data_IF_428135847028
#
_entry.id   IF_428135847028
#
_cell.length_a   1.000
_cell.length_b   1.000
_cell.length_c   1.000
_cell.angle_alpha   90.00
_cell.angle_beta   90.00
_cell.angle_gamma   90.00
#
_symmetry.space_group_name_H-M   'P 1'
#
loop_
_entity.id
_entity.type
_entity.pdbx_description
1 polymer ?
#
# COMPACT_ATOMS: atom_id res chain seq x y z
N UNK A 1 -13.95 -66.27 -25.20
CA UNK A 1 -12.29 -66.05 -24.30
C UNK A 1 -11.87 -64.72 -24.18
N UNK A 2 -12.45 -64.17 -22.95
CA UNK A 2 -12.00 -63.85 -21.71
C UNK A 2 -11.03 -62.65 -21.61
N UNK A 3 -11.04 -61.93 -20.95
CA UNK A 3 -10.75 -60.48 -20.50
C UNK A 3 -8.97 -60.11 -20.65
N UNK A 4 -9.16 -58.56 -20.41
CA UNK A 4 -9.52 -57.75 -19.51
C UNK A 4 -9.26 -56.57 -19.55
N UNK A 5 -10.16 -56.11 -18.92
CA UNK A 5 -10.20 -54.51 -18.11
C UNK A 5 -8.76 -53.97 -17.66
N UNK A 6 -8.55 -52.89 -17.85
CA UNK A 6 -7.72 -52.03 -17.02
C UNK A 6 -7.68 -50.84 -17.60
N UNK A 7 -8.48 -49.90 -16.17
CA UNK A 7 -8.54 -48.80 -15.51
C UNK A 7 -7.03 -48.19 -14.76
N UNK A 8 -6.25 -46.97 -15.15
CA UNK A 8 -5.73 -46.29 -14.11
C UNK A 8 -4.73 -45.14 -15.40
N UNK A 9 -4.37 -44.12 -14.95
CA UNK A 9 -4.32 -43.32 -14.19
C UNK A 9 -4.84 -41.89 -14.35
N UNK A 10 -5.21 -41.01 -13.02
CA UNK A 10 -5.12 -39.55 -13.39
C UNK A 10 -3.88 -38.79 -13.62
N UNK A 11 -3.96 -37.71 -14.36
CA UNK A 11 -2.97 -36.76 -14.47
C UNK A 11 -3.45 -35.20 -14.39
N UNK A 12 -3.73 -35.35 -13.57
CA UNK A 12 -4.24 -33.57 -13.23
C UNK A 12 -3.03 -32.61 -13.53
N UNK A 13 -3.81 -31.63 -14.87
CA UNK A 13 -2.97 -30.72 -15.09
C UNK A 13 -2.98 -29.64 -14.39
N UNK A 14 -2.06 -29.69 -12.84
CA UNK A 14 -2.15 -28.41 -12.52
C UNK A 14 -1.46 -27.13 -13.35
N UNK A 15 -2.62 -26.07 -13.61
CA UNK A 15 -1.70 -25.11 -14.11
C UNK A 15 -2.16 -24.46 -12.96
N UNK A 16 -0.69 -24.45 -12.40
CA UNK A 16 0.31 -22.87 -11.96
C UNK A 16 0.37 -21.83 -12.39
N UNK A 17 -0.92 -20.72 -12.33
CA UNK A 17 -0.82 -19.62 -12.88
C UNK A 17 0.53 -19.03 -11.85
N UNK A 18 1.40 -18.66 -12.19
CA UNK A 18 2.70 -17.61 -11.76
C UNK A 18 2.25 -16.33 -12.20
N UNK A 19 1.23 -15.93 -11.62
CA UNK A 19 0.73 -14.30 -11.73
C UNK A 19 0.98 -14.30 -10.17
N UNK A 20 2.19 -13.90 -10.50
CA UNK A 20 2.67 -12.76 -8.95
C UNK A 20 2.55 -11.18 -9.66
N UNK A 21 1.01 -10.96 -9.75
CA UNK A 21 0.91 -9.47 -10.03
C UNK A 21 0.91 -8.99 -8.91
N UNK A 22 1.57 -8.28 -8.72
CA UNK A 22 1.89 -7.61 -7.85
C UNK A 22 0.17 -7.11 -6.51
N UNK A 23 0.66 -7.86 -5.66
CA UNK A 23 -0.74 -8.19 -4.84
C UNK A 23 -1.35 -6.64 -4.08
N UNK A 24 -0.74 -6.02 -4.38
CA UNK A 24 -1.19 -4.60 -3.59
C UNK A 24 -2.40 -4.00 -4.39
N UNK A 25 -3.49 -3.72 -3.24
CA UNK A 25 -4.86 -3.62 -4.07
C UNK A 25 -4.78 -1.96 -4.30
N UNK A 26 -5.37 -2.20 -5.47
CA UNK A 26 -5.98 -0.56 -6.06
C UNK A 26 -6.67 0.44 -5.03
N UNK A 27 -6.17 1.61 -4.70
CA UNK A 27 -6.42 2.44 -3.73
C UNK A 27 -8.50 2.76 -3.60
N UNK A 28 -8.82 2.47 -4.59
CA UNK A 28 -10.56 2.46 -4.87
C UNK A 28 -11.27 1.61 -4.64
N UNK A 29 -10.60 0.22 -3.94
CA UNK A 29 -11.06 -0.95 -3.72
C UNK A 29 -10.60 -0.94 -2.30
N UNK A 30 -9.89 -0.24 -1.37
CA UNK A 30 -9.27 -0.60 -0.16
C UNK A 30 -10.10 -0.17 0.98
N UNK A 31 -11.40 0.33 0.84
CA UNK A 31 -12.85 -0.39 1.41
C UNK A 31 -13.10 -1.63 1.54
N UNK A 32 -13.28 -2.32 0.45
CA UNK A 32 -13.54 -3.70 0.13
C UNK A 32 -12.46 -4.71 0.68
N UNK A 33 -11.40 -3.91 0.29
CA UNK A 33 -9.96 -4.99 0.74
C UNK A 33 -10.19 -5.39 2.34
N UNK A 34 -9.93 -4.05 3.11
CA UNK A 34 -10.30 -3.60 4.62
C UNK A 34 -11.60 -5.03 5.02
N UNK A 35 -12.85 -5.05 4.84
CA UNK A 35 -13.83 -5.35 4.79
C UNK A 35 -13.93 -6.76 4.76
N UNK A 36 -12.90 -7.23 4.02
CA UNK A 36 -12.68 -9.05 3.47
C UNK A 36 -11.46 -9.67 4.12
N UNK A 37 -10.75 -8.71 4.72
CA UNK A 37 -9.53 -9.15 5.06
C UNK A 37 -10.23 -9.89 6.37
N UNK A 38 -9.59 -11.40 6.34
CA UNK A 38 -9.46 -12.30 7.24
C UNK A 38 -8.53 -12.92 7.56
N UNK A 39 -7.51 -13.37 6.65
CA UNK A 39 -6.26 -13.88 7.08
C UNK A 39 -5.17 -13.07 7.70
N UNK A 40 -4.08 -13.54 8.28
CA UNK A 40 -2.55 -13.00 8.18
C UNK A 40 -2.04 -12.70 7.23
N UNK A 41 -2.30 -13.13 5.93
CA UNK A 41 -1.94 -12.57 4.68
C UNK A 41 -2.77 -11.60 3.92
N UNK A 42 -3.64 -11.30 4.42
CA UNK A 42 -4.69 -10.68 4.17
C UNK A 42 -4.35 -8.93 4.89
N UNK A 43 -4.33 -9.07 6.26
CA UNK A 43 -3.41 -7.94 6.88
C UNK A 43 -1.91 -7.69 6.40
N UNK A 44 -1.20 -8.37 6.13
CA UNK A 44 0.17 -8.25 5.42
C UNK A 44 0.05 -7.45 4.43
N UNK A 45 -0.78 -7.90 3.43
CA UNK A 45 -0.60 -7.10 2.16
C UNK A 45 -1.30 -5.43 2.25
N UNK A 46 -2.59 -5.36 3.14
CA UNK A 46 -2.71 -4.01 3.88
C UNK A 46 -1.49 -3.51 4.15
N UNK A 47 -1.37 -3.62 5.31
CA UNK A 47 0.28 -3.18 6.11
C UNK A 47 1.23 -2.96 4.99
N UNK A 48 1.75 -3.84 3.70
CA UNK A 48 2.73 -3.47 2.89
C UNK A 48 2.09 -1.59 2.10
N UNK A 49 0.76 -2.08 1.60
CA UNK A 49 0.11 -0.62 1.49
C UNK A 49 -0.03 0.51 1.71
N UNK A 50 0.01 0.50 3.30
CA UNK A 50 -0.44 2.01 3.55
C UNK A 50 1.65 2.07 4.11
N UNK A 51 2.55 0.79 4.35
CA UNK A 51 4.11 1.23 4.76
C UNK A 51 4.10 1.84 3.46
N UNK A 52 4.17 1.76 2.06
CA UNK A 52 4.15 2.71 0.65
C UNK A 52 3.68 3.69 0.92
N UNK A 53 2.53 4.01 1.10
CA UNK A 53 1.73 5.10 1.35
C UNK A 53 2.50 6.23 2.29
N UNK A 54 2.96 5.97 3.29
CA UNK A 54 3.81 6.33 4.10
C UNK A 54 5.18 6.93 3.69
N UNK A 55 5.97 6.17 3.34
CA UNK A 55 7.05 5.84 2.30
C UNK A 55 6.84 7.57 0.95
N UNK A 56 5.70 7.19 -0.04
CA UNK A 56 4.98 8.22 -0.26
C UNK A 56 5.11 10.11 0.38
N UNK A 57 3.65 9.83 1.33
CA UNK A 57 3.72 11.36 1.76
C UNK A 57 4.86 11.75 2.56
N UNK A 58 5.68 11.00 3.43
CA UNK A 58 6.94 11.38 3.27
C UNK A 58 7.86 12.13 2.70
N UNK A 59 8.29 11.47 0.92
CA UNK A 59 8.32 11.84 0.04
C UNK A 59 8.08 13.10 -0.74
N UNK A 60 7.03 13.26 -0.56
CA UNK A 60 5.83 14.43 -1.40
C UNK A 60 6.05 15.16 -0.10
N UNK A 61 6.31 15.38 0.96
CA UNK A 61 6.65 16.07 2.33
C UNK A 61 7.26 16.80 2.09
N UNK A 62 9.23 16.28 1.60
CA UNK A 62 10.53 16.80 1.44
C UNK A 62 10.38 17.37 0.31
N UNK A 63 9.42 17.26 -0.96
CA UNK A 63 9.52 17.76 -2.67
C UNK A 63 8.87 19.17 -2.00
N UNK A 64 7.64 19.25 -1.03
CA UNK A 64 6.98 21.01 -0.79
C UNK A 64 7.87 21.52 0.31
N UNK A 65 8.62 20.86 0.98
CA UNK A 65 9.74 21.28 1.91
C UNK A 65 10.87 21.76 0.90
N UNK A 66 11.42 21.46 -0.04
CA UNK A 66 11.92 21.98 -0.96
C UNK A 66 11.34 23.48 -1.81
N UNK A 67 9.97 23.05 -2.29
CA UNK A 67 9.54 24.32 -2.74
C UNK A 67 9.11 25.34 -2.01
N UNK A 68 9.23 25.09 -0.33
CA UNK A 68 8.97 26.34 0.35
C UNK A 68 10.36 27.11 0.40
N UNK A 69 11.83 26.41 0.50
CA UNK A 69 13.00 27.10 0.40
C UNK A 69 12.75 27.77 -0.88
N UNK A 70 12.46 27.06 -2.48
CA UNK A 70 12.19 27.79 -3.61
C UNK A 70 11.78 29.23 -3.47
N UNK A 71 10.22 28.97 -2.98
CA UNK A 71 9.57 30.39 -3.28
C UNK A 71 10.20 31.40 -2.15
N UNK A 72 10.33 30.80 -1.06
CA UNK A 72 10.83 31.50 -0.16
C UNK A 72 12.24 32.35 -0.39
N UNK A 73 12.78 32.33 -1.52
CA UNK A 73 13.87 32.66 -2.24
C UNK A 73 14.05 34.16 -2.63
N UNK A 74 12.34 34.21 -3.05
CA UNK A 74 12.19 35.20 -4.23
C UNK A 74 11.02 36.71 -3.58
N UNK A 75 12.12 38.13 -3.63
CA UNK A 75 11.13 38.86 -3.01
C UNK A 75 10.25 40.04 -3.44
N UNK A 76 9.39 39.43 -4.69
CA UNK A 76 8.51 40.01 -5.42
C UNK A 76 7.59 39.31 -5.57
N UNK A 77 6.22 39.69 -5.51
CA UNK A 77 4.99 38.90 -5.90
C UNK A 77 4.10 38.43 -4.73
N UNK A 78 3.13 36.93 -5.24
CA UNK A 78 1.91 36.54 -4.95
C UNK A 78 2.89 35.30 -4.42
N UNK A 79 4.28 34.91 -4.78
CA UNK A 79 5.10 34.23 -4.53
C UNK A 79 5.39 33.39 -2.87
N UNK A 80 4.98 34.90 -1.98
CA UNK A 80 5.07 34.44 -0.23
C UNK A 80 3.96 33.31 -0.17
N UNK A 81 2.96 33.89 -0.69
CA UNK A 81 1.79 32.93 -0.81
C UNK A 81 1.97 31.51 -0.63
N UNK A 82 2.70 30.72 -1.99
CA UNK A 82 3.02 29.48 -2.10
C UNK A 82 4.04 28.84 -1.45
N UNK A 83 4.73 29.78 -1.03
CA UNK A 83 5.88 29.24 -0.07
C UNK A 83 4.76 28.84 1.43
N UNK A 84 3.86 29.89 1.73
CA UNK A 84 2.74 28.78 2.82
C UNK A 84 2.33 28.14 2.39
N UNK A 85 1.35 28.02 1.63
CA UNK A 85 1.11 26.73 0.96
C UNK A 85 1.85 25.63 0.78
N UNK A 86 2.85 25.71 0.25
CA UNK A 86 3.90 24.54 0.60
C UNK A 86 4.12 24.09 1.66
N UNK A 87 4.02 24.82 2.78
CA UNK A 87 4.44 24.63 4.26
C UNK A 87 3.10 23.76 4.82
N UNK A 88 2.01 24.29 4.57
CA UNK A 88 0.74 24.03 5.05
C UNK A 88 0.21 22.24 3.99
N UNK A 89 0.62 21.92 2.87
CA UNK A 89 1.45 20.62 2.68
C UNK A 89 1.99 19.58 2.64
N UNK A 90 3.64 20.48 2.98
CA UNK A 90 4.43 19.64 4.00
C UNK A 90 3.77 19.02 5.25
N UNK A 91 2.92 19.76 6.05
CA UNK A 91 2.42 19.34 7.17
C UNK A 91 1.69 18.50 7.48
N UNK A 92 0.80 18.56 6.40
CA UNK A 92 -0.33 17.69 6.00
C UNK A 92 0.19 16.16 5.55
N UNK A 93 1.18 16.43 4.51
CA UNK A 93 1.65 14.72 4.22
C UNK A 93 2.56 14.44 5.54
N UNK A 94 3.17 15.33 6.15
CA UNK A 94 4.32 14.36 7.84
C UNK A 94 2.64 14.16 8.53
N UNK A 95 1.38 14.73 8.66
CA UNK A 95 0.65 13.83 9.03
C UNK A 95 -0.13 12.97 8.58
N UNK A 96 -0.66 12.81 7.39
CA UNK A 96 -0.96 11.72 6.10
C UNK A 96 -0.34 10.80 6.54
N UNK A 97 1.48 10.71 6.64
CA UNK A 97 2.41 9.89 6.44
C UNK A 97 2.33 8.82 8.24
N UNK A 98 2.14 9.60 9.26
CA UNK A 98 1.70 8.81 10.46
C UNK A 98 0.58 8.23 10.59
N UNK A 99 -0.70 8.72 10.19
CA UNK A 99 -1.99 7.77 9.74
C UNK A 99 -1.65 6.49 8.96
N UNK A 100 -0.63 6.87 7.87
CA UNK A 100 -0.47 5.43 7.20
C UNK A 100 0.26 4.49 8.17
N UNK A 101 1.49 5.18 9.01
CA UNK A 101 2.11 4.17 9.98
C UNK A 101 1.78 3.73 10.75
N UNK A 102 0.32 4.60 11.15
CA UNK A 102 -0.77 4.08 12.43
C UNK A 102 -1.50 2.08 11.93
N UNK A 103 -1.45 2.95 10.65
CA UNK A 103 -2.68 1.84 9.78
C UNK A 103 -1.73 0.31 9.22
N UNK A 104 -0.76 1.19 9.28
CA UNK A 104 0.43 0.00 8.64
C UNK A 104 0.70 -1.22 9.93
N UNK A 105 0.91 -0.14 11.23
CA UNK A 105 1.43 -1.18 12.28
C UNK A 105 0.27 -1.83 13.09
N UNK A 106 -1.18 -1.29 12.95
CA UNK A 106 -2.91 -1.99 13.68
C UNK A 106 -2.91 -3.20 12.23
N UNK A 107 -2.31 -3.31 10.93
CA UNK A 107 -2.50 -4.45 10.22
C UNK A 107 -1.16 -5.30 9.98
N UNK A 108 -0.31 -5.08 11.04
CA UNK A 108 0.72 -5.86 10.77
C UNK A 108 0.21 -6.93 12.43
N UNK A 109 -0.48 -5.92 13.22
CA UNK A 109 -0.43 -6.58 14.64
C UNK A 109 -1.35 -7.41 14.44
N UNK A 110 -2.49 -7.40 13.98
CA UNK A 110 -3.53 -8.07 13.38
C UNK A 110 -3.44 -9.62 12.80
N UNK A 111 -2.54 -8.99 11.67
CA UNK A 111 -1.31 -10.43 10.72
C UNK A 111 -0.49 -11.34 11.85
N UNK A 112 0.09 -10.59 13.02
CA UNK A 112 0.64 -12.02 13.86
C UNK A 112 -0.26 -11.93 14.82
N UNK A 113 -1.43 -11.70 15.10
CA UNK A 113 -2.90 -12.23 15.62
C UNK A 113 -3.06 -13.73 15.15
N UNK A 114 -3.42 -13.49 14.10
CA UNK A 114 -3.97 -14.24 13.07
C UNK A 114 -2.95 -15.50 12.53
N UNK A 115 -1.96 -15.55 12.67
CA UNK A 115 -0.72 -16.35 12.55
C UNK A 115 -0.22 -17.42 13.83
N UNK A 116 -0.62 -17.29 15.17
CA UNK A 116 -0.32 -17.97 16.16
C UNK A 116 -1.34 -18.83 16.10
#
# INVERSE_FOLDING_TARGET
>A
MKRSLGTTLAGAALILALGACSSTPPVAEMPEFISSASTAADHQRIADYFAKKAAGYEAEAKQHEKMVTAYSGRPKGDVGMWASHCGALKAKLKEAAQEARALEKGHRDLAESLGK
#
